data_IF_779338590338
#
_entry.id   IF_779338590338
#
_cell.length_a   1.000
_cell.length_b   1.000
_cell.length_c   1.000
_cell.angle_alpha   90.00
_cell.angle_beta   90.00
_cell.angle_gamma   90.00
#
_symmetry.space_group_name_H-M   'P 1'
#
loop_
_entity.id
_entity.type
_entity.pdbx_description
1 polymer ?
#
# COMPACT_ATOMS: atom_id res chain seq x y z
N UNK A 1 49.47 -37.56 -41.48
CA UNK A 1 50.00 -36.16 -41.27
C UNK A 1 49.24 -34.99 -41.76
N UNK A 2 48.13 -34.06 -41.14
CA UNK A 2 48.03 -34.05 -39.51
C UNK A 2 46.61 -33.42 -39.54
N UNK A 3 45.85 -34.20 -38.33
CA UNK A 3 44.14 -33.84 -38.16
C UNK A 3 44.28 -32.67 -37.46
N UNK A 4 43.22 -31.48 -37.94
CA UNK A 4 43.26 -30.24 -37.06
C UNK A 4 41.56 -30.54 -36.55
N UNK A 5 41.64 -31.02 -34.91
CA UNK A 5 40.57 -31.66 -34.53
C UNK A 5 40.24 -29.65 -33.62
N UNK A 6 39.25 -29.35 -34.03
CA UNK A 6 38.57 -28.15 -33.62
C UNK A 6 37.30 -28.86 -33.02
N UNK A 7 37.79 -28.70 -31.66
CA UNK A 7 36.68 -28.90 -30.31
C UNK A 7 36.15 -27.80 -30.09
N UNK A 8 35.02 -27.85 -30.84
CA UNK A 8 33.77 -26.85 -30.57
C UNK A 8 33.01 -26.94 -29.14
N UNK A 9 33.50 -26.60 -27.95
CA UNK A 9 33.30 -26.65 -26.99
C UNK A 9 31.65 -25.47 -27.04
N UNK A 10 30.73 -26.68 -26.68
CA UNK A 10 29.30 -25.88 -26.57
C UNK A 10 29.11 -25.46 -25.49
N UNK A 11 29.11 -24.12 -24.96
CA UNK A 11 28.99 -23.53 -23.40
C UNK A 11 27.61 -23.60 -23.54
N UNK A 12 26.97 -24.24 -23.42
CA UNK A 12 25.22 -24.47 -22.63
C UNK A 12 25.41 -23.54 -21.68
N UNK A 13 25.67 -22.72 -21.45
CA UNK A 13 24.58 -21.36 -20.53
C UNK A 13 23.37 -21.93 -20.19
N UNK A 14 23.15 -22.85 -19.34
CA UNK A 14 22.19 -23.34 -18.69
C UNK A 14 21.69 -22.27 -17.73
N UNK A 15 20.95 -21.31 -18.39
CA UNK A 15 20.25 -19.98 -17.33
C UNK A 15 19.50 -20.82 -16.36
N UNK A 16 20.04 -21.15 -15.39
CA UNK A 16 19.29 -21.38 -14.16
C UNK A 16 18.37 -20.14 -13.41
N UNK A 17 17.15 -20.66 -14.31
CA UNK A 17 15.51 -19.76 -14.13
C UNK A 17 15.46 -20.12 -12.40
N UNK A 18 16.60 -18.72 -11.58
CA UNK A 18 15.66 -19.06 -10.30
C UNK A 18 14.65 -18.15 -9.66
N UNK A 19 14.33 -18.74 -9.26
CA UNK A 19 12.43 -18.87 -9.02
C UNK A 19 13.29 -17.02 -8.37
N UNK A 20 12.48 -16.23 -9.11
CA UNK A 20 12.00 -14.94 -9.06
C UNK A 20 11.26 -14.80 -8.08
N UNK A 21 11.49 -14.36 -6.71
CA UNK A 21 10.85 -14.26 -5.87
C UNK A 21 9.98 -12.61 -5.82
N UNK A 22 8.37 -13.09 -5.80
CA UNK A 22 7.73 -11.31 -5.98
C UNK A 22 8.21 -10.50 -4.55
N UNK A 23 8.49 -10.94 -3.75
CA UNK A 23 9.09 -10.32 -2.49
C UNK A 23 10.28 -9.20 -2.78
N UNK A 24 10.66 -8.04 -2.39
CA UNK A 24 11.76 -7.59 -2.71
C UNK A 24 12.94 -7.72 -1.66
N UNK A 25 13.85 -7.19 -2.12
CA UNK A 25 15.05 -7.54 -1.28
C UNK A 25 15.25 -7.42 0.27
N UNK A 26 14.49 -6.44 0.83
CA UNK A 26 14.41 -5.53 1.98
C UNK A 26 13.59 -6.75 2.85
N UNK A 27 12.29 -7.87 2.03
CA UNK A 27 11.40 -8.17 3.24
C UNK A 27 12.48 -9.85 3.44
N UNK A 28 12.69 -9.51 4.91
CA UNK A 28 13.31 -10.78 5.30
C UNK A 28 12.16 -10.60 6.95
N UNK A 29 12.49 -11.79 7.73
CA UNK A 29 11.93 -12.15 8.83
C UNK A 29 12.41 -10.82 9.97
N UNK A 30 12.01 -10.57 10.96
CA UNK A 30 12.12 -9.11 11.56
C UNK A 30 12.40 -8.05 11.21
N UNK A 31 11.72 -8.03 9.57
CA UNK A 31 11.58 -6.44 9.19
C UNK A 31 10.25 -5.83 9.42
N UNK A 32 9.85 -5.09 9.67
CA UNK A 32 8.30 -4.65 10.30
C UNK A 32 8.51 -3.30 9.25
N UNK A 33 6.76 -2.66 9.18
CA UNK A 33 6.74 -1.54 8.60
C UNK A 33 5.48 -0.93 9.31
N UNK A 34 5.61 0.58 9.68
CA UNK A 34 4.50 0.79 10.52
C UNK A 34 3.82 2.52 9.64
N UNK A 35 2.56 2.51 9.51
CA UNK A 35 1.67 3.65 9.30
C UNK A 35 0.88 4.23 10.68
N UNK A 36 0.72 5.43 10.43
CA UNK A 36 -0.05 6.37 11.21
C UNK A 36 -1.15 7.15 10.82
N UNK A 37 -2.00 7.44 11.28
CA UNK A 37 -3.22 8.38 11.32
C UNK A 37 -3.12 9.60 12.06
N UNK A 38 -2.63 10.36 12.62
CA UNK A 38 -2.62 11.29 13.69
C UNK A 38 -4.02 12.09 13.45
N UNK A 39 -3.83 13.00 14.93
CA UNK A 39 -5.29 13.50 15.29
C UNK A 39 -3.96 14.73 15.39
N UNK A 40 -4.94 15.93 14.47
CA UNK A 40 -4.47 17.05 14.13
C UNK A 40 -5.64 18.02 14.25
N UNK A 41 -5.59 18.96 15.32
CA UNK A 41 -7.18 20.01 16.02
C UNK A 41 -7.20 20.64 14.86
N UNK A 42 -6.08 21.40 14.44
CA UNK A 42 -7.00 22.49 13.18
C UNK A 42 -6.90 22.06 11.97
N UNK A 43 -7.11 20.55 12.09
CA UNK A 43 -7.96 19.64 11.01
C UNK A 43 -9.14 19.63 11.22
N UNK A 44 -9.35 19.45 12.39
CA UNK A 44 -10.63 19.08 13.51
C UNK A 44 -11.61 20.42 13.66
N UNK A 45 -11.11 21.43 13.99
CA UNK A 45 -11.68 23.09 14.30
C UNK A 45 -12.13 23.44 12.67
N UNK A 46 -11.38 22.59 11.81
CA UNK A 46 -11.76 23.32 10.06
C UNK A 46 -13.10 22.35 9.92
N UNK A 47 -12.87 21.19 10.16
CA UNK A 47 -13.98 20.47 9.94
C UNK A 47 -15.41 21.21 10.79
N UNK A 48 -15.69 21.18 12.06
CA UNK A 48 -16.59 21.46 12.65
C UNK A 48 -16.84 22.67 12.09
N UNK A 49 -16.05 24.13 11.74
CA UNK A 49 -16.21 25.08 10.91
C UNK A 49 -16.94 24.90 9.84
N UNK A 50 -17.35 23.57 9.38
CA UNK A 50 -18.06 23.15 7.99
C UNK A 50 -19.09 22.81 8.49
N UNK A 51 -19.58 22.67 9.60
CA UNK A 51 -20.79 21.68 10.04
C UNK A 51 -20.83 20.29 10.30
N UNK A 52 -19.38 19.38 10.03
CA UNK A 52 -18.76 18.44 11.02
C UNK A 52 -19.29 18.50 12.29
N UNK A 53 -20.20 17.01 12.81
CA UNK A 53 -20.10 16.72 14.11
C UNK A 53 -18.84 16.11 14.23
N UNK A 54 -18.24 16.78 15.92
CA UNK A 54 -16.94 16.33 16.31
C UNK A 54 -17.09 14.41 16.51
N UNK A 55 -17.90 13.92 16.51
CA UNK A 55 -18.35 12.41 16.63
C UNK A 55 -18.26 11.84 15.26
N UNK A 56 -18.01 12.70 14.52
CA UNK A 56 -17.43 12.17 13.11
C UNK A 56 -16.81 12.20 12.46
N UNK A 57 -15.63 12.88 13.14
CA UNK A 57 -14.14 13.04 12.78
C UNK A 57 -13.11 11.73 13.38
N UNK A 58 -12.48 11.14 12.69
CA UNK A 58 -12.35 9.87 13.47
C UNK A 58 -10.74 9.98 12.42
N UNK A 59 -9.54 9.22 13.07
CA UNK A 59 -8.45 9.12 12.88
C UNK A 59 -8.89 7.58 11.72
N UNK A 60 -9.50 6.62 12.29
CA UNK A 60 -9.70 5.66 12.05
C UNK A 60 -11.26 5.17 11.70
N UNK A 61 -11.87 3.99 10.89
CA UNK A 61 -12.87 3.66 11.28
C UNK A 61 -13.34 2.33 10.07
N UNK A 62 -13.10 1.16 11.16
CA UNK A 62 -12.89 -0.22 10.70
C UNK A 62 -13.96 -0.80 10.89
N UNK A 63 -14.20 -1.87 10.10
CA UNK A 63 -15.23 -2.99 10.25
C UNK A 63 -14.55 -4.43 10.45
N UNK A 64 -14.39 -4.89 11.69
CA UNK A 64 -13.80 -5.67 12.08
C UNK A 64 -15.31 -7.12 12.17
N UNK A 65 -14.40 -8.39 11.70
CA UNK A 65 -15.23 -9.94 11.93
C UNK A 65 -14.58 -10.50 12.92
N UNK A 66 -15.11 -11.15 13.96
CA UNK A 66 -14.34 -12.02 14.93
C UNK A 66 -15.34 -12.46 15.43
N UNK A 67 -15.37 -13.89 15.46
CA UNK A 67 -16.13 -14.72 16.27
C UNK A 67 -17.91 -14.83 16.04
N UNK A 68 -17.43 -14.68 14.63
CA UNK A 68 -19.59 -14.55 13.70
C UNK A 68 -19.83 -13.25 14.22
N UNK A 69 -19.23 -12.50 15.10
CA UNK A 69 -20.08 -10.87 15.54
C UNK A 69 -18.98 -9.68 14.27
N UNK A 70 -19.79 -8.50 14.26
CA UNK A 70 -19.68 -7.96 13.30
C UNK A 70 -19.18 -6.04 14.27
N UNK A 71 -18.27 -5.79 14.31
CA UNK A 71 -17.97 -4.76 15.03
C UNK A 71 -17.51 -3.52 13.94
N UNK A 72 -18.12 -2.86 14.35
CA UNK A 72 -17.58 -1.37 14.18
C UNK A 72 -16.77 -0.46 14.87
N UNK A 73 -15.35 -0.22 14.86
CA UNK A 73 -14.55 0.43 15.91
C UNK A 73 -14.23 1.39 14.95
N UNK A 74 -14.31 2.89 15.64
CA UNK A 74 -14.00 4.51 15.69
C UNK A 74 -13.36 4.75 16.13
N UNK A 75 -11.80 5.21 16.21
CA UNK A 75 -10.92 5.87 16.76
C UNK A 75 -10.71 6.81 16.61
N UNK A 76 -10.89 8.17 17.85
CA UNK A 76 -10.74 9.92 18.10
C UNK A 76 -9.52 10.46 18.27
N UNK A 77 -8.48 9.49 18.08
CA UNK A 77 -7.32 9.67 17.99
C UNK A 77 -6.36 9.06 17.67
N UNK A 78 -4.68 9.03 18.05
CA UNK A 78 -3.84 8.34 16.84
C UNK A 78 -4.23 6.96 16.80
N UNK A 79 -4.24 6.82 15.62
CA UNK A 79 -3.92 4.86 14.85
C UNK A 79 -2.31 4.34 14.47
N UNK A 80 -2.18 3.94 14.69
CA UNK A 80 -0.70 2.89 14.55
C UNK A 80 -1.04 1.90 13.70
N UNK A 81 -0.83 1.45 12.64
CA UNK A 81 -0.97 0.25 11.91
C UNK A 81 0.50 -0.57 11.64
N UNK A 82 1.02 -1.53 12.50
CA UNK A 82 2.66 -2.01 12.13
C UNK A 82 2.35 -3.34 12.08
N UNK A 83 2.98 -3.72 10.99
CA UNK A 83 2.67 -5.04 9.90
C UNK A 83 4.79 -5.63 10.38
N UNK A 84 4.90 -6.90 11.04
CA UNK A 84 5.97 -7.42 11.30
C UNK A 84 6.35 -9.30 10.63
N UNK A 85 7.01 -8.73 9.38
CA UNK A 85 7.61 -10.37 9.16
C UNK A 85 8.12 -11.32 10.44
N UNK A 86 7.03 -12.02 10.52
CA UNK A 86 7.71 -12.98 12.34
C UNK A 86 8.29 -14.18 11.44
N UNK A 87 8.68 -14.20 10.33
CA UNK A 87 9.52 -15.54 9.99
C UNK A 87 9.17 -15.90 9.10
N UNK A 88 9.41 -17.54 8.44
CA UNK A 88 9.15 -18.00 7.29
C UNK A 88 9.10 -19.44 7.65
N UNK A 89 7.81 -19.31 6.45
CA UNK A 89 7.52 -21.48 6.85
C UNK A 89 6.97 -21.95 4.84
N UNK A 90 8.62 -22.39 4.83
CA UNK A 90 8.25 -23.53 3.32
C UNK A 90 8.14 -21.97 2.46
N UNK A 91 6.88 -22.58 1.57
CA UNK A 91 6.86 -20.72 0.65
C UNK A 91 6.29 -19.47 1.15
N UNK A 92 5.94 -19.41 2.08
CA UNK A 92 5.44 -18.34 2.77
C UNK A 92 6.22 -17.36 3.80
N UNK A 93 5.96 -16.46 3.96
CA UNK A 93 5.99 -15.78 5.08
C UNK A 93 4.94 -15.48 6.09
N UNK A 94 5.24 -15.29 7.17
CA UNK A 94 3.97 -15.37 8.62
C UNK A 94 4.42 -14.10 8.69
N UNK A 95 3.46 -13.03 8.86
CA UNK A 95 3.13 -11.68 8.78
C UNK A 95 2.16 -11.64 10.08
N UNK A 96 2.89 -10.45 10.73
CA UNK A 96 1.82 -10.10 12.35
C UNK A 96 1.50 -9.13 12.14
N UNK A 97 0.17 -8.40 12.51
CA UNK A 97 0.06 -7.13 12.64
C UNK A 97 -0.45 -6.88 13.75
N UNK A 98 -0.55 -5.50 14.14
CA UNK A 98 -0.71 -4.81 15.58
C UNK A 98 -1.83 -3.68 14.71
N UNK A 99 -2.63 -3.38 15.16
CA UNK A 99 -3.28 -2.02 15.25
C UNK A 99 -3.33 -1.29 16.65
N UNK A 100 -2.67 -0.50 16.94
CA UNK A 100 -3.11 0.39 17.73
C UNK A 100 -3.84 1.44 18.04
N UNK A 101 -5.55 1.76 18.37
CA UNK A 101 -6.34 2.70 18.06
C UNK A 101 -6.41 3.17 20.08
N UNK A 102 -6.40 4.83 19.71
CA UNK A 102 -6.44 5.39 21.28
C UNK A 102 -8.18 6.53 21.04
N UNK A 103 -8.21 6.18 22.09
CA UNK A 103 -9.95 7.18 22.43
C UNK A 103 -11.04 6.35 21.13
N UNK A 104 -11.66 4.97 21.71
CA UNK A 104 -12.29 4.23 20.89
C UNK A 104 -13.89 4.26 21.47
N UNK A 105 -14.29 3.95 19.97
CA UNK A 105 -15.58 3.22 20.59
C UNK A 105 -16.08 2.18 19.53
N UNK A 106 -16.30 1.06 20.26
CA UNK A 106 -17.04 0.17 19.33
C UNK A 106 -18.56 0.12 19.26
N UNK A 107 -19.00 0.12 18.27
CA UNK A 107 -20.52 -0.54 18.26
C UNK A 107 -20.59 -1.79 17.56
N UNK A 108 -21.56 -2.57 18.09
CA UNK A 108 -22.09 -3.87 17.66
C UNK A 108 -23.41 -4.19 18.30
N UNK A 109 -24.19 -5.18 17.37
CA UNK A 109 -25.29 -6.03 17.40
C UNK A 109 -25.41 -7.52 17.75
N UNK A 110 -26.43 -7.88 18.98
CA UNK A 110 -26.16 -8.69 19.49
C UNK A 110 -27.75 -9.17 19.53
N UNK A 111 -28.35 -10.72 19.48
CA UNK A 111 -29.42 -11.40 20.23
C UNK A 111 -30.00 -10.90 21.66
N UNK A 112 -30.64 -10.47 21.95
CA UNK A 112 -30.74 -10.68 23.36
C UNK A 112 -30.61 -11.64 24.07
N UNK A 113 -29.95 -11.35 24.97
CA UNK A 113 -29.38 -12.79 26.23
C UNK A 113 -28.29 -13.28 25.49
N UNK A 114 -27.44 -13.17 24.79
CA UNK A 114 -26.40 -13.07 24.20
C UNK A 114 -25.59 -12.26 24.41
N UNK A 115 -23.68 -12.79 25.22
CA UNK A 115 -22.69 -12.06 25.12
C UNK A 115 -21.68 -11.95 23.98
N UNK A 116 -21.25 -10.95 23.80
CA UNK A 116 -20.42 -10.96 23.01
C UNK A 116 -19.05 -11.00 23.61
N UNK A 117 -18.07 -11.65 22.61
CA UNK A 117 -17.21 -11.67 23.02
C UNK A 117 -16.16 -10.64 22.94
N UNK A 118 -16.25 -10.49 24.18
CA UNK A 118 -15.15 -9.03 24.46
C UNK A 118 -13.60 -9.45 24.10
N UNK A 119 -12.99 -8.28 22.95
CA UNK A 119 -11.77 -8.53 22.62
C UNK A 119 -10.73 -7.44 23.26
N UNK A 120 -11.74 -6.60 24.06
CA UNK A 120 -10.48 -5.46 24.76
C UNK A 120 -10.60 -5.77 26.36
N UNK A 121 -9.83 -5.00 26.50
CA UNK A 121 -9.14 -5.16 28.40
C UNK A 121 -10.54 -4.29 28.73
N UNK A 122 -10.96 -4.66 30.21
CA UNK A 122 -11.71 -4.22 31.05
C UNK A 122 -11.11 -3.04 31.63
N UNK A 123 -9.95 -3.02 31.67
CA UNK A 123 -9.31 -1.84 32.21
C UNK A 123 -9.21 -0.44 31.34
N UNK A 124 -9.46 -0.78 29.86
CA UNK A 124 -9.55 0.34 29.55
C UNK A 124 -10.51 0.58 29.03
N UNK A 125 -11.70 0.19 29.60
CA UNK A 125 -13.29 0.48 28.71
C UNK A 125 -13.81 1.66 30.43
N UNK A 126 -14.02 2.31 29.45
CA UNK A 126 -14.98 4.15 29.75
C UNK A 126 -16.22 3.97 30.45
N UNK A 127 -17.60 3.25 29.40
CA UNK A 127 -18.79 2.79 29.45
C UNK A 127 -19.07 2.26 28.87
N UNK A 128 -19.93 1.63 29.07
CA UNK A 128 -21.08 1.02 27.99
C UNK A 128 -22.32 1.09 28.17
N UNK A 129 -23.16 1.25 27.19
CA UNK A 129 -24.34 1.25 26.95
C UNK A 129 -25.30 0.46 26.13
N UNK A 130 -26.72 0.13 26.00
CA UNK A 130 -27.03 -1.18 25.36
C UNK A 130 -28.19 -0.25 25.16
N UNK A 131 -28.79 -0.41 24.22
CA UNK A 131 -30.02 -0.34 23.31
C UNK A 131 -30.96 -1.58 22.71
N UNK A 132 -31.82 -1.75 23.14
CA UNK A 132 -33.02 -2.42 22.66
C UNK A 132 -33.78 -2.27 21.92
N UNK A 133 -34.36 -2.80 20.66
CA UNK A 133 -35.03 -3.10 19.40
C UNK A 133 -35.91 -3.44 19.69
N UNK A 134 -37.09 -3.10 19.15
CA UNK A 134 -38.44 -3.83 19.29
C UNK A 134 -38.81 -5.37 18.58
N UNK A 135 -37.71 -5.27 17.78
CA UNK A 135 -37.67 -6.79 17.35
C UNK A 135 -36.44 -7.93 18.12
N UNK A 136 -36.14 -7.49 19.49
CA UNK A 136 -35.20 -7.93 20.07
C UNK A 136 -33.91 -7.57 19.88
N UNK A 137 -33.23 -7.22 19.17
CA UNK A 137 -31.81 -6.89 18.63
C UNK A 137 -31.27 -5.99 19.80
N UNK A 138 -30.12 -6.37 20.14
CA UNK A 138 -29.52 -4.97 21.05
C UNK A 138 -28.06 -4.37 20.40
N UNK A 139 -28.48 -3.21 20.25
CA UNK A 139 -27.45 -2.53 19.89
C UNK A 139 -26.65 -1.92 21.13
N UNK A 140 -25.04 -2.52 21.24
CA UNK A 140 -24.07 -2.43 22.38
C UNK A 140 -23.08 -1.30 21.92
N UNK A 141 -23.03 -0.55 22.55
CA UNK A 141 -21.66 0.84 22.18
C UNK A 141 -21.33 1.02 23.53
N UNK A 142 -19.47 0.39 22.93
CA UNK A 142 -18.68 0.09 24.56
C UNK A 142 -17.20 1.50 23.53
N UNK A 143 -17.43 2.47 24.85
CA UNK A 143 -16.35 3.67 24.82
C UNK A 143 -14.63 3.09 25.56
N UNK A 144 -14.04 3.02 25.37
CA UNK A 144 -12.29 2.59 25.37
C UNK A 144 -11.27 3.46 25.41
N UNK A 145 -10.55 3.59 26.19
CA UNK A 145 -9.33 4.13 26.48
C UNK A 145 -8.34 4.21 24.94
N UNK A 146 -8.23 2.81 25.09
CA UNK A 146 -7.21 2.39 24.24
C UNK A 146 -8.18 1.03 23.54
N UNK A 147 -7.52 0.25 22.03
CA UNK A 147 -8.05 -0.93 21.82
C UNK A 147 -7.13 -1.19 21.34
N UNK A 148 -6.31 -2.94 21.35
CA UNK A 148 -5.70 -3.63 20.36
C UNK A 148 -5.97 -4.43 19.50
N UNK A 149 -5.68 -4.90 18.05
CA UNK A 149 -6.22 -5.52 17.54
C UNK A 149 -5.21 -6.24 17.11
N UNK A 150 -4.64 -7.25 17.05
CA UNK A 150 -3.80 -8.25 16.36
C UNK A 150 -4.03 -9.55 15.70
N UNK A 151 -3.07 -9.70 14.73
CA UNK A 151 -3.75 -10.99 13.92
C UNK A 151 -2.44 -11.48 12.96
N UNK A 152 -2.61 -12.20 12.81
CA UNK A 152 -1.40 -13.27 11.58
C UNK A 152 -1.98 -13.98 10.78
N UNK A 153 -1.43 -13.67 9.77
CA UNK A 153 -1.64 -14.16 8.02
C UNK A 153 -0.08 -14.18 7.41
N UNK A 154 -0.11 -15.12 5.93
CA UNK A 154 0.84 -15.78 5.26
C UNK A 154 0.66 -14.42 4.12
N UNK A 155 2.31 -14.74 3.36
CA UNK A 155 2.18 -13.96 2.16
C UNK A 155 3.02 -14.85 1.08
N UNK A 156 2.77 -15.43 0.19
CA UNK A 156 3.11 -16.38 -0.66
C UNK A 156 4.50 -15.69 -1.16
N UNK A 157 6.12 -16.31 -1.43
CA UNK A 157 6.99 -15.73 -1.43
C UNK A 157 6.59 -15.34 -2.90
N UNK A 158 5.94 -16.34 -3.58
CA UNK A 158 6.70 -16.48 -5.73
C UNK A 158 6.04 -14.81 -5.71
N UNK A 159 4.57 -14.65 -5.25
CA UNK A 159 3.69 -13.95 -6.13
C UNK A 159 3.36 -12.99 -5.08
N UNK A 160 3.28 -12.84 -4.04
CA UNK A 160 2.71 -12.34 -2.94
C UNK A 160 1.24 -11.98 -2.63
N UNK A 161 0.78 -13.08 -2.82
CA UNK A 161 -0.47 -13.72 -2.54
C UNK A 161 -0.42 -13.84 -1.27
N UNK A 162 -1.99 -13.29 -0.34
CA UNK A 162 -2.50 -13.45 0.55
C UNK A 162 -3.20 -14.66 0.86
N UNK A 163 -2.57 -14.87 2.40
CA UNK A 163 -3.51 -16.18 2.78
C UNK A 163 -3.98 -15.50 4.35
N UNK A 164 -5.20 -15.81 4.71
CA UNK A 164 -5.45 -16.04 6.13
C UNK A 164 -4.76 -17.12 6.57
N UNK A 165 -4.73 -17.75 7.80
CA UNK A 165 -4.00 -18.51 8.58
C UNK A 165 -4.86 -20.09 8.53
N UNK A 166 -6.19 -20.12 7.89
CA UNK A 166 -7.06 -20.92 7.84
C UNK A 166 -6.76 -21.31 6.12
N UNK A 167 -6.10 -20.53 5.56
CA UNK A 167 -5.52 -21.14 4.06
C UNK A 167 -6.39 -20.61 2.72
N UNK A 168 -7.46 -19.69 3.50
CA UNK A 168 -8.39 -18.42 2.34
C UNK A 168 -7.49 -17.71 1.40
N UNK A 169 -7.79 -17.50 -0.11
CA UNK A 169 -6.97 -16.09 0.22
C UNK A 169 -7.38 -15.18 -0.04
N UNK A 170 -6.78 -14.16 -0.17
CA UNK A 170 -7.25 -12.53 0.13
C UNK A 170 -7.02 -11.38 -1.66
N UNK A 171 -5.89 -12.08 -2.31
CA UNK A 171 -5.49 -11.24 -2.86
C UNK A 171 -4.09 -10.83 -3.00
N UNK A 172 -3.94 -9.62 -3.49
CA UNK A 172 -1.68 -9.40 -3.28
C UNK A 172 -1.85 -8.69 -2.13
N UNK A 173 -0.94 -8.42 -1.58
CA UNK A 173 0.01 -7.47 -0.27
C UNK A 173 -0.18 -6.16 -0.71
N UNK A 174 -0.91 -5.59 0.00
CA UNK A 174 -0.31 -4.09 0.07
C UNK A 174 0.82 -3.63 0.45
N UNK A 175 1.86 -4.54 1.17
CA UNK A 175 2.89 -3.89 1.84
C UNK A 175 4.35 -3.31 0.95
N UNK A 176 4.35 -4.24 -0.12
CA UNK A 176 5.03 -3.77 -1.69
C UNK A 176 4.34 -4.16 -2.55
N UNK A 177 4.61 -3.10 -3.59
CA UNK A 177 4.71 -3.56 -5.25
C UNK A 177 5.67 -4.39 -5.68
N UNK A 178 5.93 -5.59 -6.35
CA UNK A 178 7.11 -6.18 -6.95
C UNK A 178 7.77 -4.87 -7.96
N UNK A 179 8.90 -4.86 -7.41
CA UNK A 179 9.69 -3.95 -8.58
C UNK A 179 10.00 -4.46 -9.91
N UNK A 180 10.27 -5.79 -9.88
CA UNK A 180 10.17 -6.51 -11.01
C UNK A 180 9.07 -6.95 -11.86
N UNK A 181 7.87 -6.94 -11.64
CA UNK A 181 6.96 -7.08 -12.52
C UNK A 181 5.64 -6.55 -11.36
N UNK A 182 5.37 -5.10 -12.20
CA UNK A 182 4.20 -4.04 -11.78
C UNK A 182 2.97 -4.79 -12.14
N UNK A 183 1.94 -4.68 -11.29
CA UNK A 183 0.81 -4.67 -11.36
C UNK A 183 -0.16 -4.55 -13.12
N UNK A 184 -0.29 -5.53 -13.70
CA UNK A 184 -1.30 -4.98 -14.59
C UNK A 184 -2.90 -4.67 -14.91
N UNK A 185 -3.55 -4.01 -15.70
CA UNK A 185 -4.77 -3.80 -15.56
C UNK A 185 -5.46 -4.83 -15.58
N UNK A 186 -6.36 -5.05 -14.84
CA UNK A 186 -7.77 -5.80 -14.82
C UNK A 186 -6.77 -6.88 -13.95
N UNK A 187 -5.44 -7.50 -13.64
CA UNK A 187 -5.27 -8.11 -12.47
C UNK A 187 -6.03 -7.61 -11.15
N UNK A 188 -6.46 -9.26 -10.33
CA UNK A 188 -7.18 -9.37 -9.19
C UNK A 188 -6.55 -8.99 -8.21
N UNK A 189 -6.68 -7.65 -7.38
CA UNK A 189 -6.05 -7.55 -6.18
C UNK A 189 -6.25 -7.41 -4.92
N UNK A 190 -7.55 -7.38 -4.77
CA UNK A 190 -8.41 -7.69 -3.68
C UNK A 190 -9.19 -9.33 -3.96
N UNK A 191 -9.76 -9.89 -2.78
CA UNK A 191 -10.69 -11.01 -3.15
C UNK A 191 -10.92 -10.95 -1.58
N UNK A 192 -12.02 -10.57 -0.96
CA UNK A 192 -13.07 -11.31 0.02
C UNK A 192 -14.27 -12.09 -0.21
N UNK A 193 -13.65 -13.00 0.33
CA UNK A 193 -14.59 -14.40 -0.27
C UNK A 193 -16.00 -14.53 0.20
N UNK A 194 -15.93 -13.94 1.52
CA UNK A 194 -17.46 -14.14 2.74
C UNK A 194 -18.05 -13.18 1.92
N UNK A 195 -18.09 -11.91 0.82
CA UNK A 195 -18.58 -11.28 0.70
C UNK A 195 -18.75 -10.99 -1.17
N UNK A 196 -18.31 -12.53 -1.56
CA UNK A 196 -18.34 -12.47 -3.02
C UNK A 196 -17.69 -11.31 -4.03
N UNK A 197 -16.57 -10.56 -3.28
CA UNK A 197 -16.37 -9.30 -3.76
C UNK A 197 -14.97 -9.18 -3.99
N UNK A 198 -14.36 -8.44 -5.41
CA UNK A 198 -13.38 -8.48 -5.69
C UNK A 198 -12.53 -6.94 -6.12
N UNK A 199 -12.03 -6.81 -5.97
CA UNK A 199 -11.00 -5.29 -6.82
C UNK A 199 -10.19 -5.70 -7.59
N UNK A 200 -10.08 -5.15 -8.76
CA UNK A 200 -9.31 -5.03 -10.05
C UNK A 200 -7.99 -4.09 -9.60
N UNK A 201 -6.77 -4.16 -10.32
CA UNK A 201 -5.95 -2.97 -10.88
C UNK A 201 -6.44 -2.38 -12.41
N UNK A 202 -6.89 -1.01 -12.00
CA UNK A 202 -7.41 -0.22 -12.77
C UNK A 202 -6.07 0.16 -13.99
N UNK A 203 -5.56 1.03 -13.14
CA UNK A 203 -3.87 1.08 -13.93
C UNK A 203 -2.88 1.22 -12.74
N UNK A 204 -1.58 1.79 -13.03
CA UNK A 204 -0.57 2.27 -12.45
C UNK A 204 0.52 3.30 -13.30
N UNK A 205 0.31 4.62 -12.50
CA UNK A 205 0.32 5.82 -12.80
C UNK A 205 2.07 6.40 -12.30
N UNK A 206 2.96 6.40 -12.99
CA UNK A 206 4.56 7.19 -12.54
C UNK A 206 4.08 8.72 -11.77
N UNK A 207 4.48 9.08 -11.20
CA UNK A 207 4.76 11.01 -10.91
C UNK A 207 5.98 11.18 -10.67
N UNK A 208 6.04 12.49 -11.68
CA UNK A 208 7.51 13.12 -11.82
C UNK A 208 7.55 13.77 -10.50
N UNK A 209 6.83 13.59 -9.04
CA UNK A 209 7.41 14.31 -8.19
C UNK A 209 7.83 13.72 -6.54
N UNK A 210 8.10 14.14 -5.86
CA UNK A 210 8.33 13.31 -4.52
C UNK A 210 7.29 13.46 -3.94
N UNK A 211 7.86 12.30 -2.90
CA UNK A 211 6.42 12.35 -2.11
C UNK A 211 7.00 11.70 -0.47
N UNK A 212 6.54 12.93 0.47
CA UNK A 212 6.29 12.52 1.82
C UNK A 212 5.40 12.09 2.31
N UNK A 213 6.46 11.17 3.12
CA UNK A 213 5.64 10.60 4.72
C UNK A 213 6.37 11.04 6.20
N UNK A 214 6.41 10.40 7.15
CA UNK A 214 6.49 10.76 8.59
C UNK A 214 8.17 10.34 8.43
N UNK A 215 8.25 8.94 7.92
CA UNK A 215 9.35 8.25 8.05
C UNK A 215 10.77 8.95 7.10
N UNK A 216 10.19 9.50 5.65
CA UNK A 216 10.94 10.23 5.21
C UNK A 216 10.43 10.84 3.84
N UNK A 217 11.20 11.77 2.89
CA UNK A 217 10.87 11.77 1.58
C UNK A 217 11.51 11.03 0.68
N UNK A 218 10.38 10.66 -0.41
CA UNK A 218 10.83 9.08 -1.49
C UNK A 218 10.65 9.71 -3.25
N UNK A 219 11.42 9.59 -3.93
CA UNK A 219 11.28 9.88 -5.48
C UNK A 219 11.64 11.03 -5.66
N UNK A 220 11.88 11.72 -6.84
CA UNK A 220 11.34 10.89 -8.20
C UNK A 220 12.06 9.89 -8.75
N UNK A 221 11.63 9.07 -9.60
CA UNK A 221 9.37 8.89 -9.29
C UNK A 221 9.17 8.09 -8.15
N UNK A 222 8.31 8.91 -7.60
CA UNK A 222 7.08 7.66 -7.15
C UNK A 222 5.62 6.95 -7.91
N UNK A 223 5.20 6.19 -7.47
CA UNK A 223 3.79 5.57 -8.33
C UNK A 223 2.66 5.65 -7.76
N UNK A 224 1.70 5.73 -8.63
CA UNK A 224 -0.20 5.20 -7.56
C UNK A 224 -0.56 4.00 -8.20
N UNK A 225 -0.83 2.93 -7.85
CA UNK A 225 -1.06 1.54 -7.83
C UNK A 225 -3.28 2.11 -8.11
N UNK A 226 -3.63 2.44 -8.93
CA UNK A 226 -5.11 2.65 -9.25
C UNK A 226 -5.78 1.68 -8.95
N UNK A 227 -6.89 1.43 -8.51
CA UNK A 227 -8.27 0.05 -8.09
C UNK A 227 -9.09 0.37 -7.67
N UNK A 228 -10.03 -0.46 -8.68
CA UNK A 228 -11.31 -0.17 -8.94
C UNK A 228 -12.34 -1.38 -8.77
N UNK A 229 -13.11 -1.62 -7.42
CA UNK A 229 -14.33 -2.66 -7.42
C UNK A 229 -15.42 -2.21 -7.44
N UNK A 230 -16.41 -3.26 -8.39
CA UNK A 230 -18.05 -3.00 -7.78
C UNK A 230 -18.35 -2.13 -6.19
N UNK A 231 -19.40 -1.96 -6.58
CA UNK A 231 -19.80 -1.65 -5.27
C UNK A 231 -20.01 -2.07 -3.96
N UNK A 232 -19.19 -1.97 -2.82
CA UNK A 232 -19.12 -2.71 -2.03
C UNK A 232 -20.47 -2.59 -0.65
N UNK A 233 -21.30 -3.39 -0.93
CA UNK A 233 -22.17 -3.60 0.07
C UNK A 233 -22.45 -4.71 1.14
N UNK A 234 -22.28 -3.71 2.87
CA UNK A 234 -22.03 -4.52 3.71
C UNK A 234 -23.63 -4.04 4.68
N UNK A 235 -24.54 -4.81 4.48
CA UNK A 235 -25.91 -4.84 4.32
C UNK A 235 -25.81 -3.76 6.04
N UNK A 236 -26.80 -2.77 5.71
CA UNK A 236 -27.01 -2.42 7.34
C UNK A 236 -25.61 -1.46 8.05
N UNK A 237 -24.81 -1.57 7.31
CA UNK A 237 -23.30 -1.49 7.97
C UNK A 237 -22.34 -0.34 6.73
N UNK A 238 -22.44 -0.52 5.24
CA UNK A 238 -21.67 -0.14 4.58
C UNK A 238 -22.33 0.11 2.94
N UNK A 239 -22.25 0.66 2.48
CA UNK A 239 -23.05 0.73 1.52
C UNK A 239 -22.64 1.71 0.33
N UNK A 240 -22.13 1.29 -0.79
CA UNK A 240 -21.47 2.11 -1.53
C UNK A 240 -22.43 2.11 -2.54
N UNK A 241 -22.82 3.27 -3.69
CA UNK A 241 -23.68 3.27 -4.37
C UNK A 241 -23.37 2.89 -5.72
N UNK A 242 -21.49 3.53 -5.83
CA UNK A 242 -21.06 3.79 -7.01
C UNK A 242 -20.03 2.72 -6.99
N UNK A 243 -19.25 2.52 -7.92
CA UNK A 243 -17.68 2.31 -7.76
C UNK A 243 -16.99 2.40 -6.81
N UNK A 244 -16.00 1.36 -6.06
CA UNK A 244 -15.47 2.01 -4.73
C UNK A 244 -13.67 1.52 -5.47
N UNK A 245 -13.24 3.27 -5.55
CA UNK A 245 -11.84 3.21 -5.23
C UNK A 245 -11.32 2.65 -5.04
N UNK A 246 -9.30 2.16 -4.97
CA UNK A 246 -8.69 2.54 -4.01
C UNK A 246 -7.41 2.68 -4.42
N UNK A 247 -6.55 2.96 -3.99
CA UNK A 247 -5.42 4.22 -4.43
C UNK A 247 -4.10 3.93 -3.45
N UNK A 248 -2.84 2.95 -3.80
CA UNK A 248 -1.77 3.05 -3.13
C UNK A 248 -0.67 3.79 -3.67
N UNK A 249 0.04 4.29 -2.76
CA UNK A 249 1.42 4.92 -3.22
C UNK A 249 2.08 4.93 -2.98
N UNK A 250 3.55 4.05 -3.66
CA UNK A 250 4.58 3.32 -2.89
C UNK A 250 6.07 3.69 -4.28
N UNK A 251 7.22 3.35 -3.85
CA UNK A 251 8.43 3.75 -4.14
C UNK A 251 8.20 2.82 -5.25
N UNK A 252 8.70 2.78 -6.68
CA UNK A 252 9.13 2.08 -7.45
C UNK A 252 10.57 1.50 -7.49
N UNK A 253 11.25 2.30 -6.79
CA UNK A 253 12.72 1.49 -6.67
C UNK A 253 12.96 -0.05 -5.98
N UNK A 254 12.06 0.49 -4.91
CA UNK A 254 12.11 -0.73 -3.92
C UNK A 254 11.46 -1.34 -3.50
N UNK A 255 9.95 -0.68 -4.31
CA UNK A 255 8.65 -1.61 -4.04
C UNK A 255 8.02 -1.13 -2.85
N UNK A 256 8.36 0.05 -2.10
CA UNK A 256 8.41 -0.03 -0.68
C UNK A 256 6.72 0.82 -0.77
N UNK A 257 5.32 0.38 -0.22
CA UNK A 257 3.96 0.99 -0.20
C UNK A 257 4.37 2.31 0.62
N UNK A 258 4.66 3.66 0.35
CA UNK A 258 4.57 5.03 0.95
C UNK A 258 3.29 5.47 1.58
N UNK A 259 1.76 4.91 1.33
CA UNK A 259 0.51 5.09 1.68
C UNK A 259 -0.33 3.97 1.28
N UNK A 260 -0.56 2.78 1.86
CA UNK A 260 -1.54 2.09 1.31
C UNK A 260 -2.68 2.86 1.07
N UNK A 261 -3.69 3.86 1.25
CA UNK A 261 -4.55 4.51 0.86
C UNK A 261 -4.63 5.94 0.41
N UNK A 262 -4.88 6.64 -0.88
CA UNK A 262 -4.83 7.74 -1.01
C UNK A 262 -6.16 8.61 -0.81
N UNK A 263 -7.39 7.53 -0.70
CA UNK A 263 -8.51 8.70 -0.64
C UNK A 263 -9.22 7.54 0.74
N UNK A 264 -8.73 7.93 1.97
CA UNK A 264 -9.00 6.90 3.11
C UNK A 264 -9.34 5.92 3.61
N UNK A 265 -10.06 5.08 2.37
CA UNK A 265 -10.62 3.81 2.07
C UNK A 265 -9.15 3.06 2.01
N UNK A 266 -9.68 1.95 2.65
CA UNK A 266 -8.38 0.69 2.93
C UNK A 266 -9.41 -0.45 2.81
N UNK A 267 -9.12 -1.13 1.71
CA UNK A 267 -10.00 -2.43 1.24
C UNK A 267 -8.77 -3.02 0.98
N UNK A 268 -7.82 -3.69 1.97
CA UNK A 268 -6.48 -4.94 2.02
C UNK A 268 -6.76 -6.08 2.11
N UNK A 269 -5.94 -7.14 1.31
CA UNK A 269 -5.69 -8.36 1.58
C UNK A 269 -5.15 -8.64 3.12
N UNK A 270 -4.64 -8.20 3.40
CA UNK A 270 -3.08 -8.13 4.61
C UNK A 270 -4.55 -7.89 5.73
N UNK A 271 -4.95 -7.19 5.76
CA UNK A 271 -6.30 -6.94 6.68
C UNK A 271 -7.79 -7.58 6.71
N UNK A 272 -7.83 -8.02 5.33
CA UNK A 272 -9.14 -9.37 5.31
C UNK A 272 -8.72 -10.59 6.03
N UNK A 273 -7.62 -10.18 6.16
CA UNK A 273 -6.54 -12.18 6.45
C UNK A 273 -6.33 -12.18 7.80
N UNK A 274 -6.97 -10.81 8.51
CA UNK A 274 -7.35 -10.87 10.23
C UNK A 274 -8.74 -10.45 10.42
N UNK A 275 -9.56 -10.52 9.55
CA UNK A 275 -10.90 -10.19 9.70
C UNK A 275 -11.34 -8.53 9.09
N UNK A 276 -10.77 -8.13 8.96
CA UNK A 276 -10.79 -6.27 8.48
C UNK A 276 -11.12 -6.47 6.81
N UNK A 277 -12.89 -6.65 6.67
CA UNK A 277 -12.60 -6.65 5.25
C UNK A 277 -12.35 -5.04 4.83
N UNK A 278 -12.89 -3.95 5.69
CA UNK A 278 -12.63 -2.76 5.12
C UNK A 278 -12.33 -1.88 6.29
N UNK A 279 -11.34 -1.09 6.03
CA UNK A 279 -11.18 0.41 7.25
C UNK A 279 -11.26 1.29 5.98
N UNK A 280 -11.50 2.79 6.77
CA UNK A 280 -11.04 4.11 6.43
C UNK A 280 -9.88 4.66 7.61
N UNK A 281 -8.79 5.05 6.87
CA UNK A 281 -7.76 6.26 7.66
C UNK A 281 -7.82 7.46 7.57
N UNK A 282 -7.75 8.55 8.36
CA UNK A 282 -7.65 9.51 8.10
C UNK A 282 -6.34 10.34 9.08
N UNK A 283 -5.05 10.34 8.33
CA UNK A 283 -4.12 11.19 9.33
C UNK A 283 -4.33 12.64 9.39
N UNK A 284 -5.00 13.52 9.85
CA UNK A 284 -5.30 14.36 9.93
C UNK A 284 -4.74 15.52 9.57
N UNK A 285 -3.95 15.71 9.84
CA UNK A 285 -2.44 16.46 9.72
C UNK A 285 -2.40 16.47 8.17
N UNK A 286 -2.07 15.06 7.77
CA UNK A 286 -1.90 15.16 5.77
C UNK A 286 -3.28 15.16 5.29
N UNK A 287 -4.20 15.27 6.19
CA UNK A 287 -5.74 15.92 5.43
C UNK A 287 -5.26 17.48 5.70
N UNK A 288 -5.80 17.73 6.46
CA UNK A 288 -5.17 19.38 6.19
C UNK A 288 -4.50 20.00 5.39
N UNK A 289 -3.09 19.45 5.64
CA UNK A 289 -2.26 19.99 4.41
C UNK A 289 -2.53 20.05 2.98
N UNK A 290 -3.15 18.47 2.68
CA UNK A 290 -3.71 18.27 1.08
C UNK A 290 -5.01 19.01 0.81
N UNK A 291 -5.96 18.98 1.77
CA UNK A 291 -7.48 19.45 1.54
C UNK A 291 -7.63 20.31 1.82
N UNK A 292 -7.11 20.87 2.96
CA UNK A 292 -7.52 22.64 3.47
C UNK A 292 -6.37 23.62 2.89
N UNK A 293 -5.01 23.22 3.22
CA UNK A 293 -4.12 23.89 2.18
C UNK A 293 -3.22 23.57 0.85
N UNK A 294 -4.56 22.56 0.19
CA UNK A 294 -4.43 22.21 -1.28
C UNK A 294 -2.38 22.03 -1.85
N UNK A 295 -1.51 21.08 -0.19
CA UNK A 295 -0.94 20.90 -0.66
C UNK A 295 -0.49 19.37 -1.19
N UNK A 296 -0.13 18.53 -2.07
CA UNK A 296 -0.39 17.24 -2.37
C UNK A 296 0.87 16.92 -2.27
N UNK A 297 1.72 17.03 -1.34
CA UNK A 297 3.02 16.46 -1.09
C UNK A 297 3.08 15.06 -0.41
N UNK A 298 2.12 15.27 0.66
CA UNK A 298 2.04 13.47 0.89
C UNK A 298 2.05 12.61 0.26
N UNK A 299 2.09 11.21 0.67
CA UNK A 299 1.62 10.06 -0.31
C UNK A 299 0.73 9.58 -0.08
N UNK A 300 -0.06 9.90 1.13
CA UNK A 300 -1.76 9.66 1.03
C UNK A 300 -1.72 9.70 2.51
N UNK A 301 -3.12 9.05 3.12
CA UNK A 301 -3.81 9.78 4.28
C UNK A 301 -3.89 8.30 5.42
N UNK A 302 -2.71 7.51 5.20
CA UNK A 302 -1.76 6.42 6.07
C UNK A 302 -0.54 6.46 5.31
N UNK A 303 -0.09 7.35 6.10
CA UNK A 303 1.73 7.84 5.87
C UNK A 303 2.22 6.86 5.95
N UNK A 304 3.44 6.00 5.83
CA UNK A 304 4.53 5.27 6.40
C UNK A 304 4.88 6.32 7.30
N UNK A 305 5.05 5.67 8.54
CA UNK A 305 5.96 6.59 9.90
C UNK A 305 7.18 5.93 10.56
N UNK A 306 7.45 4.71 10.11
CA UNK A 306 8.70 4.10 10.82
C UNK A 306 8.88 2.38 10.04
N UNK A 307 10.11 2.45 9.49
CA UNK A 307 10.38 0.85 9.34
C UNK A 307 12.03 0.62 9.82
N UNK A 308 12.29 -1.07 10.12
CA UNK A 308 13.32 -1.10 10.10
C UNK A 308 14.46 -1.56 8.04
N UNK A 309 13.38 -1.77 7.78
CA UNK A 309 13.55 -1.99 6.13
C UNK A 309 15.09 -1.48 5.59
N UNK A 310 16.48 -2.27 5.23
CA UNK A 310 17.24 -1.75 4.77
C UNK A 310 17.23 -1.03 2.97
N UNK A 311 17.09 -0.05 2.34
CA UNK A 311 17.09 0.01 1.21
C UNK A 311 18.71 0.68 0.81
N UNK A 312 18.90 -0.58 0.32
CA UNK A 312 20.31 -0.46 -0.27
C UNK A 312 20.15 0.82 -0.70
N UNK A 313 21.39 1.43 -0.50
CA UNK A 313 22.12 2.98 -1.19
C UNK A 313 22.07 2.49 -2.97
N UNK A 314 21.12 3.28 -3.64
CA UNK A 314 21.35 3.70 -5.16
C UNK A 314 22.63 3.24 -5.37
N UNK A 315 23.21 2.55 -5.63
CA UNK A 315 24.95 2.39 -6.09
C UNK A 315 25.17 3.94 -6.99
N UNK A 316 25.68 4.89 -6.61
CA UNK A 316 26.02 6.07 -8.01
C UNK A 316 27.12 5.44 -9.05
N UNK A 317 26.17 4.58 -10.11
CA UNK A 317 27.14 3.76 -10.77
C UNK A 317 27.41 5.46 -11.65
N UNK A 318 28.58 5.44 -11.52
CA UNK A 318 29.30 6.73 -12.17
C UNK A 318 29.33 6.98 -13.65
N UNK A 319 28.69 7.43 -14.29
CA UNK A 319 28.43 7.43 -15.64
C UNK A 319 29.59 8.25 -16.27
N UNK A 320 30.86 7.56 -16.35
CA UNK A 320 31.85 8.26 -16.84
C UNK A 320 31.14 9.48 -18.31
N UNK A 321 31.19 10.78 -18.39
CA UNK A 321 30.81 11.14 -19.06
C UNK A 321 31.53 10.79 -20.21
N UNK A 322 31.16 10.66 -21.08
CA UNK A 322 31.46 9.70 -22.11
C UNK A 322 32.91 10.72 -23.41
N UNK A 323 33.85 10.05 -22.89
CA UNK A 323 35.01 10.75 -23.00
C UNK A 323 35.55 10.18 -24.60
N UNK A 324 34.35 10.72 -25.42
CA UNK A 324 34.60 10.50 -26.73
C UNK A 324 34.95 11.42 -28.22
N UNK A 325 35.76 11.50 -28.56
CA UNK A 325 36.46 12.56 -29.37
C UNK A 325 35.71 12.53 -31.15
N UNK A 326 34.45 11.84 -30.94
CA UNK A 326 33.22 12.10 -32.07
C UNK A 326 32.65 13.45 -32.34
N UNK A 327 32.73 14.28 -31.33
CA UNK A 327 31.97 15.42 -31.68
C UNK A 327 33.19 16.31 -32.75
N UNK A 328 34.50 15.83 -32.49
CA UNK A 328 35.48 16.58 -34.04
C UNK A 328 35.46 15.76 -34.83
N UNK A 329 35.09 14.08 -35.14
CA UNK A 329 34.60 13.31 -36.10
C UNK A 329 33.26 14.29 -36.73
N UNK A 330 32.23 14.44 -36.64
CA UNK A 330 30.88 14.99 -36.94
C UNK A 330 31.23 16.43 -36.72
N UNK A 331 31.82 17.39 -36.19
CA UNK A 331 32.59 18.41 -36.87
C UNK A 331 33.20 18.63 -38.00
N UNK A 332 34.64 17.34 -37.91
CA UNK A 332 35.07 17.70 -39.45
C UNK A 332 34.41 16.76 -40.42
N UNK A 333 33.28 16.50 -40.53
CA UNK A 333 32.71 15.80 -41.47
C UNK A 333 31.39 16.80 -42.35
N UNK A 334 31.31 17.92 -41.49
CA UNK A 334 30.31 18.60 -41.88
C UNK A 334 31.37 19.48 -42.50
N UNK A 335 32.56 19.83 -42.49
CA UNK A 335 33.44 21.01 -42.98
C UNK A 335 33.68 19.86 -44.09
N UNK A 336 33.84 18.58 -44.08
CA UNK A 336 34.36 18.13 -45.38
C UNK A 336 33.17 17.89 -46.50
N UNK A 337 31.88 17.93 -45.78
CA UNK A 337 30.63 17.95 -46.74
C UNK A 337 30.97 19.39 -47.35
N UNK A 338 30.73 20.31 -46.62
CA UNK A 338 30.96 21.74 -46.79
C UNK A 338 31.96 22.03 -48.17
N UNK A 339 33.29 21.51 -47.79
CA UNK A 339 33.91 21.69 -48.93
C UNK A 339 33.93 21.31 -49.83
N UNK A 340 33.42 20.11 -50.28
CA UNK A 340 32.87 19.55 -51.23
C UNK A 340 31.47 20.04 -52.04
N UNK A 341 30.84 20.60 -51.31
CA UNK A 341 29.88 21.12 -52.00
C UNK A 341 30.04 22.59 -52.64
N UNK A 342 31.20 23.28 -52.13
CA UNK A 342 31.59 24.65 -52.82
C UNK A 342 32.70 24.15 -53.81
N UNK A 343 33.28 23.31 -53.49
CA UNK A 343 34.16 22.94 -54.82
C UNK A 343 33.04 22.25 -56.19
N UNK A 344 32.03 21.22 -55.83
CA UNK A 344 30.84 21.15 -57.00
C UNK A 344 30.51 22.29 -57.31
N UNK A 345 29.72 23.16 -56.22
CA UNK A 345 29.25 24.49 -56.79
C UNK A 345 30.10 25.79 -57.74
N UNK A 346 31.58 25.18 -57.52
CA UNK A 346 32.27 26.21 -58.40
C UNK A 346 32.56 25.59 -59.82
N UNK A 347 32.68 24.26 -59.90
CA UNK A 347 32.86 23.68 -61.18
C UNK A 347 31.40 23.73 -62.19
N UNK A 348 30.54 24.25 -61.76
CA UNK A 348 29.13 24.41 -62.29
C UNK A 348 28.85 25.66 -62.93
N UNK A 349 29.70 26.80 -62.65
CA UNK A 349 29.71 28.44 -63.01
C UNK A 349 31.20 28.51 -64.01
N UNK A 350 31.50 27.37 -64.56
CA UNK A 350 32.65 27.73 -66.00
C UNK A 350 32.11 27.49 -66.84
#
# INVERSE_FOLDING_TARGET
>A
MKALRGLGVLFTISLLVFPTSAAPYWVKPGVYIEYIAQRYDPYIETQISHGTKLESVTTASILYFRNGTEYWVDSYNDTLIKFKILGESGEYFVVGVIIELKNVTIKFSLHNGTSAPAFWESTDMLSTSKRVSADGEVSVKVKLRSLRIFGEYRIRKRDGMVFGIDGRPYGHTFLWINPNETPKGNDTFVVLPTLNWTMKVERVSAMDKPKKTYYGEFGPPTAILSLMGPPLVIKGRLEFTTQTPGGICYDPATGMVLSPTTLSILISPDLAAIGIPFASFMDERVAYDQMVKGNPMWAGLLPLYDTNAEFQRVEEVPFSKAKTPWKYAFWGSLVLLGSIMTAKGWRKSK
#
